data_IF_312566962036
#
_entry.id   IF_312566962036
#
_cell.length_a   1.000
_cell.length_b   1.000
_cell.length_c   1.000
_cell.angle_alpha   90.00
_cell.angle_beta   90.00
_cell.angle_gamma   90.00
#
_symmetry.space_group_name_H-M   'P 1'
#
loop_
_entity.id
_entity.type
_entity.pdbx_description
1 polymer ?
#
# COMPACT_ATOMS: atom_id res chain seq x y z
N UNK A 1 -12.34 -14.68 31.44
CA UNK A 1 -12.49 -15.75 30.61
C UNK A 1 -13.79 -15.83 29.70
N UNK A 2 -14.41 -14.46 29.81
CA UNK A 2 -15.51 -14.22 29.13
C UNK A 2 -15.63 -13.54 28.05
N UNK A 3 -14.10 -13.18 27.53
CA UNK A 3 -14.01 -12.30 26.13
C UNK A 3 -13.71 -12.76 25.03
N UNK A 4 -13.30 -14.54 25.64
CA UNK A 4 -12.89 -15.12 24.12
C UNK A 4 -13.83 -15.99 23.56
N UNK A 5 -15.01 -16.32 23.84
CA UNK A 5 -16.13 -17.08 23.71
C UNK A 5 -16.91 -16.07 22.45
N UNK A 6 -16.52 -14.76 22.62
CA UNK A 6 -17.18 -13.75 20.81
C UNK A 6 -16.21 -13.57 19.58
N UNK A 7 -14.98 -14.26 19.99
CA UNK A 7 -13.53 -13.89 19.41
C UNK A 7 -13.69 -15.86 18.02
N UNK A 8 -14.33 -16.79 19.40
CA UNK A 8 -14.33 -18.25 18.48
C UNK A 8 -15.43 -18.38 17.29
N UNK A 9 -16.05 -17.56 17.12
CA UNK A 9 -17.94 -17.37 16.68
C UNK A 9 -18.04 -17.11 14.82
N UNK A 10 -16.54 -16.20 14.76
CA UNK A 10 -16.27 -15.38 13.53
C UNK A 10 -15.03 -16.16 12.73
N UNK A 11 -14.73 -17.26 13.23
CA UNK A 11 -13.26 -17.73 12.33
C UNK A 11 -13.83 -18.72 11.36
N UNK A 12 -15.06 -19.53 11.76
CA UNK A 12 -15.87 -19.97 10.73
C UNK A 12 -16.27 -20.35 9.15
N UNK A 13 -16.46 -19.03 8.86
CA UNK A 13 -16.95 -17.84 7.35
C UNK A 13 -15.32 -18.11 6.95
N UNK A 14 -14.45 -18.21 7.24
CA UNK A 14 -13.14 -17.76 6.33
C UNK A 14 -12.56 -19.11 5.19
N UNK A 15 -13.31 -19.95 5.54
CA UNK A 15 -13.00 -21.61 4.45
C UNK A 15 -13.71 -21.94 3.40
N UNK A 16 -13.74 -20.88 2.48
CA UNK A 16 -14.10 -21.68 0.86
C UNK A 16 -13.77 -19.87 0.17
N UNK A 17 -12.72 -20.11 -0.94
CA UNK A 17 -11.82 -19.73 -1.61
C UNK A 17 -10.66 -19.99 -2.26
N UNK A 18 -10.63 -21.37 -2.38
CA UNK A 18 -9.10 -21.73 -3.62
C UNK A 18 -8.94 -20.96 -4.63
N UNK A 19 -7.97 -19.98 -4.76
CA UNK A 19 -7.47 -19.02 -5.65
C UNK A 19 -6.95 -17.80 -5.28
N UNK A 20 -6.02 -17.44 -4.28
CA UNK A 20 -5.50 -16.16 -3.34
C UNK A 20 -4.75 -15.46 -4.07
N UNK A 21 -5.31 -14.98 -5.06
CA UNK A 21 -4.06 -13.80 -5.44
C UNK A 21 -4.13 -13.21 -4.39
N UNK A 22 -2.92 -13.31 -3.02
CA UNK A 22 -2.03 -12.78 -2.54
C UNK A 22 -2.27 -11.12 -2.47
N UNK A 23 -3.62 -10.54 -1.75
CA UNK A 23 -3.27 -8.81 -1.30
C UNK A 23 -2.48 -8.71 -0.74
N UNK A 24 -2.25 -7.36 -1.00
CA UNK A 24 -0.93 -7.09 0.06
C UNK A 24 -0.80 -6.80 1.23
N UNK A 25 -2.67 -7.15 1.54
CA UNK A 25 -3.37 -6.85 2.53
C UNK A 25 -2.63 -8.50 3.62
N UNK A 26 -2.62 -9.77 2.91
CA UNK A 26 -2.20 -10.84 3.68
C UNK A 26 -0.59 -10.84 4.29
N UNK A 27 -0.10 -9.59 3.30
CA UNK A 27 1.53 -10.04 3.97
C UNK A 27 1.24 -8.99 4.77
N UNK A 28 0.78 -7.80 4.92
CA UNK A 28 0.42 -6.72 6.38
C UNK A 28 0.25 -7.57 7.09
N UNK A 29 -0.99 -8.59 6.98
CA UNK A 29 -1.90 -9.09 7.85
C UNK A 29 -0.92 -10.17 9.05
N UNK A 30 -0.27 -10.70 8.17
CA UNK A 30 0.75 -11.85 8.81
C UNK A 30 1.94 -11.02 9.38
N UNK A 31 2.23 -10.14 9.04
CA UNK A 31 3.54 -9.29 9.93
C UNK A 31 3.06 -8.33 10.57
N UNK A 32 2.05 -7.76 11.07
CA UNK A 32 1.46 -7.21 11.70
C UNK A 32 2.20 -6.84 13.60
N UNK A 33 1.44 -8.11 13.98
CA UNK A 33 2.46 -8.82 15.33
C UNK A 33 3.72 -8.57 15.75
N UNK A 34 4.29 -8.39 14.52
CA UNK A 34 5.91 -8.48 14.48
C UNK A 34 6.52 -6.86 15.58
N UNK A 35 7.52 -6.65 16.36
CA UNK A 35 8.22 -5.70 16.99
C UNK A 35 8.34 -4.96 15.94
N UNK A 36 9.10 -5.45 15.06
CA UNK A 36 10.06 -4.48 14.06
C UNK A 36 9.26 -3.86 12.97
N UNK A 37 7.58 -4.32 12.92
CA UNK A 37 7.11 -4.34 11.84
C UNK A 37 5.82 -2.86 12.11
N UNK A 38 5.38 -2.22 11.44
CA UNK A 38 4.13 -1.19 11.00
C UNK A 38 3.46 -1.03 10.49
N UNK A 39 1.94 -1.84 10.49
CA UNK A 39 1.30 -1.53 9.27
C UNK A 39 -0.42 -0.73 9.50
N UNK A 40 -0.11 0.31 8.80
CA UNK A 40 -1.76 1.06 8.95
C UNK A 40 -2.21 0.77 7.03
N UNK A 41 -3.54 0.60 8.02
CA UNK A 41 -4.52 0.33 6.48
C UNK A 41 -5.31 1.25 6.65
N UNK A 42 -6.13 2.10 5.31
CA UNK A 42 -6.84 3.14 5.71
C UNK A 42 -7.79 2.93 4.52
N UNK A 43 -8.81 2.84 5.04
CA UNK A 43 -10.18 2.48 4.01
C UNK A 43 -10.76 3.51 3.14
N UNK A 44 -11.55 3.35 2.01
CA UNK A 44 -12.36 4.41 1.47
C UNK A 44 -12.96 5.62 2.44
N UNK A 45 -14.07 4.69 3.64
CA UNK A 45 -14.37 5.99 4.38
C UNK A 45 -13.04 6.74 5.49
N UNK A 46 -11.62 6.33 5.60
CA UNK A 46 -10.63 6.88 5.98
C UNK A 46 -10.06 7.89 5.28
N UNK A 47 -9.89 7.59 3.95
CA UNK A 47 -9.30 8.75 3.12
C UNK A 47 -10.42 9.42 2.84
N UNK A 48 -11.78 9.35 2.75
CA UNK A 48 -12.77 10.60 2.92
C UNK A 48 -12.21 12.00 4.05
N UNK A 49 -12.53 11.08 5.49
CA UNK A 49 -12.24 11.83 6.46
C UNK A 49 -10.85 12.53 6.40
N UNK A 50 -9.85 11.40 5.98
CA UNK A 50 -8.41 12.60 5.62
C UNK A 50 -8.72 13.32 4.78
N UNK A 51 -9.73 13.73 3.65
CA UNK A 51 -9.24 14.60 2.97
C UNK A 51 -10.01 16.13 3.22
N UNK A 52 -10.84 15.83 4.37
CA UNK A 52 -11.66 16.97 5.15
C UNK A 52 -10.88 17.64 5.70
N UNK A 53 -9.74 16.88 6.39
CA UNK A 53 -8.45 17.85 7.20
C UNK A 53 -7.08 18.28 6.35
N UNK A 54 -7.41 18.70 5.50
CA UNK A 54 -6.38 18.92 5.07
C UNK A 54 -6.75 20.12 4.77
N UNK A 55 -5.47 21.18 4.33
CA UNK A 55 -5.77 22.54 4.69
C UNK A 55 -5.66 23.85 3.26
N UNK A 56 -6.76 23.89 2.90
CA UNK A 56 -6.95 25.11 2.06
C UNK A 56 -5.52 25.90 1.44
N UNK A 57 -5.08 25.67 -0.07
CA UNK A 57 -4.09 25.45 -0.70
C UNK A 57 -4.22 24.92 -2.01
N UNK A 58 -3.59 25.86 -3.26
CA UNK A 58 -3.54 24.96 -4.78
C UNK A 58 -3.06 23.30 -4.84
N UNK A 59 -1.46 23.19 -3.92
CA UNK A 59 -0.90 22.02 -3.78
C UNK A 59 -2.08 20.81 -2.75
N UNK A 60 -2.41 21.45 -1.68
CA UNK A 60 -2.97 20.88 -0.81
C UNK A 60 -4.58 20.48 -1.73
N UNK A 61 -4.85 21.16 -2.50
CA UNK A 61 -6.06 20.93 -3.18
C UNK A 61 -5.66 19.38 -4.29
N UNK A 62 -4.88 19.21 -4.90
CA UNK A 62 -4.12 18.52 -5.50
C UNK A 62 -3.93 16.87 -4.94
N UNK A 63 -3.13 17.11 -3.78
CA UNK A 63 -3.29 15.85 -3.06
C UNK A 63 -4.57 15.58 -2.52
N UNK A 64 -5.78 16.51 -1.82
CA UNK A 64 -7.11 15.98 -1.68
C UNK A 64 -7.20 15.30 -2.68
N UNK A 65 -7.37 16.06 -3.72
CA UNK A 65 -8.22 15.16 -4.81
C UNK A 65 -7.64 13.70 -5.26
N UNK A 66 -6.50 13.73 -5.11
CA UNK A 66 -6.00 12.53 -5.15
C UNK A 66 -6.48 11.71 -4.07
N UNK A 67 -6.23 11.93 -3.09
CA UNK A 67 -6.72 10.99 -2.03
C UNK A 67 -8.82 10.53 -1.80
N UNK A 68 -9.32 11.79 -2.24
CA UNK A 68 -10.50 11.44 -2.82
C UNK A 68 -11.13 10.45 -4.00
N UNK A 69 -9.81 10.02 -4.50
CA UNK A 69 -10.17 9.34 -5.80
C UNK A 69 -9.53 7.80 -5.40
N UNK A 70 -8.74 7.39 -4.08
CA UNK A 70 -8.44 6.59 -3.43
C UNK A 70 -9.44 5.61 -2.66
N UNK A 71 -9.48 4.78 -2.70
CA UNK A 71 -10.58 3.61 -2.49
C UNK A 71 -9.71 3.14 -1.15
N UNK A 72 -8.36 3.30 -0.83
CA UNK A 72 -7.53 2.98 0.28
C UNK A 72 -6.10 2.73 0.04
N UNK A 73 -5.31 3.65 1.65
CA UNK A 73 -4.12 3.15 1.93
C UNK A 73 -3.84 2.08 2.45
N UNK A 74 -2.46 1.34 1.96
CA UNK A 74 -2.20 0.62 3.39
C UNK A 74 -0.93 0.70 3.01
N UNK A 75 0.03 0.82 4.47
CA UNK A 75 1.19 1.22 4.70
C UNK A 75 1.64 -0.52 5.10
N UNK A 76 3.05 -0.70 5.10
CA UNK A 76 4.02 -1.43 5.71
C UNK A 76 5.31 -1.31 5.56
N UNK A 77 5.45 -0.43 6.63
CA UNK A 77 7.30 -0.16 7.35
C UNK A 77 7.84 -1.30 8.04
N UNK A 78 9.25 -1.51 8.03
CA UNK A 78 9.68 -2.66 8.31
C UNK A 78 10.90 -2.18 8.79
N UNK A 79 11.66 -2.40 9.88
CA UNK A 79 12.82 -2.52 9.73
C UNK A 79 13.86 -4.42 10.70
N UNK A 80 15.40 -3.58 10.67
CA UNK A 80 15.75 -5.50 11.06
C UNK A 80 16.18 -6.03 9.97
N UNK A 81 15.61 -7.32 10.82
CA UNK A 81 16.38 -8.30 10.15
C UNK A 81 15.19 -8.91 9.38
N UNK A 82 14.05 -9.10 9.55
CA UNK A 82 12.86 -9.51 8.68
C UNK A 82 12.33 -8.61 7.81
N UNK A 83 13.44 -7.49 7.62
CA UNK A 83 13.36 -6.96 6.02
C UNK A 83 13.28 -7.89 4.61
N UNK A 84 14.23 -8.82 4.96
CA UNK A 84 14.56 -9.64 3.71
C UNK A 84 13.12 -10.47 3.48
N UNK A 85 12.76 -11.20 4.67
CA UNK A 85 11.78 -11.88 4.14
C UNK A 85 10.23 -10.92 3.89
N UNK A 86 10.04 -9.91 4.44
CA UNK A 86 8.79 -8.98 3.65
C UNK A 86 9.08 -8.35 2.64
N UNK A 87 10.84 -8.22 2.19
CA UNK A 87 10.96 -7.55 0.89
C UNK A 87 10.62 -9.17 -0.13
N UNK A 88 10.80 -10.09 0.16
CA UNK A 88 11.25 -11.21 -0.51
C UNK A 88 9.38 -11.41 -1.00
N UNK A 89 8.49 -11.42 0.23
CA UNK A 89 7.13 -11.82 -0.25
C UNK A 89 6.57 -10.46 -1.14
N UNK A 90 6.90 -9.10 -0.87
CA UNK A 90 6.49 -8.24 -1.94
C UNK A 90 6.80 -8.26 -3.26
N UNK A 91 8.17 -8.70 -3.33
CA UNK A 91 8.48 -8.94 -4.69
C UNK A 91 7.85 -9.89 -5.41
N UNK A 92 7.10 -11.22 -4.80
CA UNK A 92 6.36 -12.17 -5.21
C UNK A 92 4.53 -11.99 -5.07
N UNK A 93 4.61 -10.71 -4.46
CA UNK A 93 3.15 -9.91 -4.75
C UNK A 93 3.67 -9.54 -5.83
N UNK A 94 4.15 -8.41 -5.92
CA UNK A 94 4.23 -7.53 -7.52
C UNK A 94 4.39 -8.59 -8.79
N UNK A 95 4.93 -10.04 -8.53
CA UNK A 95 4.70 -10.69 -9.78
C UNK A 95 3.43 -11.60 -10.14
N UNK A 96 2.85 -11.77 -9.06
CA UNK A 96 1.74 -12.39 -8.83
C UNK A 96 0.66 -11.73 -9.12
N UNK A 97 0.69 -10.38 -9.02
CA UNK A 97 -0.39 -9.66 -9.29
C UNK A 97 -0.50 -9.00 -10.37
N UNK A 98 0.68 -9.35 -11.32
CA UNK A 98 0.89 -8.33 -12.81
C UNK A 98 1.53 -6.92 -12.40
N UNK A 99 1.74 -6.51 -11.62
CA UNK A 99 2.01 -4.95 -11.23
C UNK A 99 3.08 -4.85 -12.06
N UNK A 100 3.13 -3.27 -13.52
CA UNK A 100 3.77 -3.39 -13.92
C UNK A 100 5.11 -1.66 -13.42
N UNK A 101 6.31 -2.40 -13.65
CA UNK A 101 6.90 -1.19 -13.36
C UNK A 101 7.39 0.52 -14.22
N UNK A 102 6.67 0.99 -13.49
CA UNK A 102 6.65 2.54 -13.59
C UNK A 102 7.88 2.95 -13.68
N UNK A 103 8.73 3.37 -12.74
CA UNK A 103 9.79 4.00 -12.14
C UNK A 103 11.09 3.11 -11.32
N UNK A 104 12.37 3.00 -11.36
CA UNK A 104 13.21 2.25 -10.27
C UNK A 104 14.48 3.20 -10.53
N UNK A 105 14.76 3.70 -9.09
CA UNK A 105 15.93 4.40 -9.28
C UNK A 105 16.73 4.03 -7.77
N UNK A 106 17.93 4.22 -8.15
CA UNK A 106 18.92 3.25 -7.53
C UNK A 106 19.82 4.15 -7.16
N UNK A 107 19.87 4.55 -5.85
CA UNK A 107 21.59 5.03 -5.16
C UNK A 107 21.87 4.12 -4.40
N UNK A 108 23.55 3.76 -4.31
CA UNK A 108 24.26 2.69 -3.91
C UNK A 108 23.50 1.90 -3.26
N UNK A 109 22.96 1.41 -2.01
CA UNK A 109 22.16 0.59 -1.60
C UNK A 109 20.80 0.79 -1.38
N UNK A 110 20.36 2.08 -1.76
CA UNK A 110 18.61 1.98 -1.79
C UNK A 110 18.16 2.36 -2.95
N UNK A 111 16.96 1.16 -2.75
CA UNK A 111 16.18 1.37 -3.88
C UNK A 111 14.85 1.73 -4.28
N UNK A 112 14.50 2.81 -4.85
CA UNK A 112 13.00 2.88 -5.07
C UNK A 112 12.46 2.31 -6.02
N UNK A 113 11.12 2.16 -6.31
CA UNK A 113 10.17 0.97 -7.05
C UNK A 113 8.43 1.50 -6.87
N UNK A 114 8.34 2.31 -8.38
CA UNK A 114 7.12 2.37 -8.74
C UNK A 114 6.52 1.82 -8.63
N UNK A 115 5.35 0.63 -8.71
CA UNK A 115 4.72 0.12 -9.62
C UNK A 115 3.15 0.56 -9.97
N UNK A 116 2.88 -0.17 -11.24
CA UNK A 116 0.96 -0.11 -11.28
C UNK A 116 0.66 -1.14 -11.67
N UNK A 117 -1.17 -1.16 -11.44
CA UNK A 117 -2.11 -1.72 -12.16
C UNK A 117 -2.66 -1.03 -12.72
N UNK A 118 -3.02 -1.24 -14.03
CA UNK A 118 -3.71 -0.58 -15.13
C UNK A 118 -4.69 -1.47 -15.65
N UNK A 119 -5.79 -0.49 -16.26
CA UNK A 119 -6.73 -1.02 -17.36
C UNK A 119 -7.12 0.26 -18.38
N UNK A 120 -6.68 -0.35 -19.33
CA UNK A 120 -6.89 0.62 -20.70
C UNK A 120 -6.56 1.77 -20.76
N UNK A 121 -6.27 2.90 -19.33
CA UNK A 121 -6.67 4.55 -19.48
C UNK A 121 -6.77 4.24 -17.80
N UNK A 122 -7.09 3.43 -17.14
CA UNK A 122 -7.20 3.95 -15.55
C UNK A 122 -6.32 3.47 -14.54
N UNK A 123 -5.48 4.07 -13.91
CA UNK A 123 -4.80 3.65 -12.71
C UNK A 123 -5.15 3.04 -11.62
N UNK A 124 -5.54 1.87 -11.76
CA UNK A 124 -6.10 1.22 -10.62
C UNK A 124 -5.82 1.37 -8.87
N UNK A 125 -4.13 0.82 -8.99
CA UNK A 125 -3.19 0.27 -7.97
C UNK A 125 -2.12 1.07 -8.37
N UNK A 126 -1.62 2.00 -6.80
CA UNK A 126 0.19 2.05 -7.24
C UNK A 126 0.44 1.77 -6.30
N UNK A 127 1.88 1.27 -6.68
CA UNK A 127 2.30 0.25 -5.57
C UNK A 127 3.56 0.71 -5.49
N UNK A 128 4.31 1.23 -3.87
CA UNK A 128 5.79 1.70 -4.09
C UNK A 128 6.55 1.01 -3.07
N UNK A 129 7.60 0.70 -3.26
CA UNK A 129 9.01 -0.05 -2.43
C UNK A 129 10.11 1.07 -2.53
N UNK A 130 10.55 0.94 -1.11
CA UNK A 130 11.80 1.66 -0.68
C UNK A 130 12.54 0.40 0.08
N UNK A 131 13.59 1.01 -0.43
CA UNK A 131 14.23 -0.03 0.52
C UNK A 131 15.71 0.34 0.76
N UNK A 132 16.27 0.66 1.82
CA UNK A 132 17.40 1.07 2.07
C UNK A 132 18.27 -0.09 2.49
N UNK A 133 19.23 -0.64 1.65
CA UNK A 133 20.50 -1.61 2.21
C UNK A 133 20.09 -2.29 2.61
N UNK A 134 18.54 -3.09 2.65
CA UNK A 134 17.81 -4.20 3.20
C UNK A 134 17.89 -4.02 4.93
N UNK A 135 18.25 -3.02 5.29
CA UNK A 135 17.95 -2.71 7.28
C UNK A 135 16.07 -2.01 7.56
N UNK A 136 16.05 -1.22 6.02
CA UNK A 136 14.86 -0.92 6.31
C UNK A 136 14.00 -0.66 5.52
N UNK A 137 12.47 -1.44 5.14
CA UNK A 137 11.51 -0.75 3.82
C UNK A 137 10.48 -0.57 4.33
N UNK A 138 10.27 0.35 3.34
CA UNK A 138 8.43 0.59 2.73
C UNK A 138 7.99 0.52 1.70
N UNK A 139 6.85 -0.03 2.38
CA UNK A 139 6.18 -0.52 1.44
C UNK A 139 5.03 -0.05 1.27
N UNK A 140 4.18 0.75 0.14
CA UNK A 140 2.77 1.82 0.29
C UNK A 140 1.97 1.62 -1.07
N UNK A 141 0.76 0.68 -0.98
CA UNK A 141 -0.44 0.51 -1.62
C UNK A 141 -1.40 1.48 -1.69
N UNK A 142 -1.84 2.01 -3.11
CA UNK A 142 -2.99 3.29 -2.91
C UNK A 142 -3.74 2.26 -3.87
N UNK A 143 -4.53 1.54 -3.55
CA UNK A 143 -5.67 1.10 -4.80
C UNK A 143 -7.14 2.89 -4.95
N UNK A 144 -7.01 3.03 -6.10
CA UNK A 144 -8.60 4.12 -6.37
C UNK A 144 -9.08 3.69 -7.67
N UNK A 145 -9.09 4.99 -8.49
CA UNK A 145 -9.07 5.25 -9.87
C UNK A 145 -8.62 6.57 -10.40
N UNK A 146 -7.49 6.15 -10.95
CA UNK A 146 -6.48 7.70 -10.76
C UNK A 146 -6.22 8.03 -12.58
N UNK A 147 -7.09 9.00 -13.03
CA UNK A 147 -6.19 9.21 -14.40
C UNK A 147 -4.72 9.79 -14.38
N UNK A 148 -4.40 9.57 -16.26
CA UNK A 148 -2.75 9.81 -15.83
C UNK A 148 -2.49 11.14 -15.54
N UNK A 149 -3.86 12.45 -15.87
CA UNK A 149 -2.95 13.86 -15.13
C UNK A 149 -3.03 13.59 -14.11
N UNK A 150 -4.19 13.32 -13.25
CA UNK A 150 -4.13 13.47 -11.68
C UNK A 150 -2.70 12.47 -11.27
N UNK A 151 -2.12 11.56 -11.84
CA UNK A 151 -0.25 11.77 -11.47
C UNK A 151 0.15 12.53 -11.61
N UNK A 152 0.55 12.94 -12.53
CA UNK A 152 1.21 13.82 -13.26
C UNK A 152 1.09 15.70 -12.96
N UNK A 153 -0.25 15.67 -12.08
CA UNK A 153 -0.49 16.71 -11.35
C UNK A 153 0.29 16.50 -9.80
N UNK A 154 -0.09 15.04 -9.15
CA UNK A 154 0.38 15.22 -8.00
C UNK A 154 1.68 15.02 -7.99
N UNK A 155 2.70 14.47 -9.12
CA UNK A 155 4.11 14.89 -9.55
C UNK A 155 4.54 16.43 -9.47
N UNK A 156 3.81 16.78 -9.93
CA UNK A 156 4.35 18.81 -9.74
C UNK A 156 4.09 19.55 -7.80
N UNK A 157 3.50 18.75 -7.11
CA UNK A 157 3.79 19.49 -5.95
C UNK A 157 4.44 19.83 -5.41
N UNK A 158 5.96 19.13 -5.66
CA UNK A 158 7.14 19.45 -4.72
C UNK A 158 7.88 20.23 -5.92
N UNK A 159 7.23 20.91 -7.29
CA UNK A 159 8.35 21.48 -8.12
C UNK A 159 8.07 22.97 -7.86
#
# INVERSE_FOLDING_TARGET
MKRFLLVSLLVIVALTGMGQTREFQEICDKYKEHEDVVSLRVNRFGCFFLSLFMPAGKESEVVRNFIRHSSSFQLLVTEGEIVRDVTKEIKNYIKKDQLEELLNVKDKKDEIKIYTLDDKKVIRQLFISVVDGGKEAVFLQVKGKFSMKMIQDLAKVNR
#
